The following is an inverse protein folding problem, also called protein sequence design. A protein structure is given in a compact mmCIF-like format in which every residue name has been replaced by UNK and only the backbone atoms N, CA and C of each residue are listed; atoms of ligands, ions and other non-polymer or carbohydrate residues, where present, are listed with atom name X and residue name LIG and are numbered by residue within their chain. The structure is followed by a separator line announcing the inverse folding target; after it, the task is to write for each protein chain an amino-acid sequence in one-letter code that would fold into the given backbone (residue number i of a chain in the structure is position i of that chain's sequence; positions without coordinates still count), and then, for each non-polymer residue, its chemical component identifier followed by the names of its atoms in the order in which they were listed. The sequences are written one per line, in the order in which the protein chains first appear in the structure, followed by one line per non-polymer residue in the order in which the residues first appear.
data_IF_741168848698
#
_entry.id   IF_741168848698
#
_cell.length_a   1.000
_cell.length_b   1.000
_cell.length_c   1.000
_cell.angle_alpha   90.00
_cell.angle_beta   90.00
_cell.angle_gamma   90.00
#
_symmetry.space_group_name_H-M   'P 1'
#
loop_
_entity.id
_entity.type
_entity.pdbx_description
1 polymer ?
#
# COMPACT_ATOMS: atom_id res chain seq x y z
N UNK A 1 21.32 22.15 11.42
CA UNK A 1 20.49 21.22 11.96
C UNK A 1 21.59 20.41 10.73
N UNK A 2 21.49 19.19 10.79
CA UNK A 2 21.88 18.17 10.13
C UNK A 2 20.80 17.82 8.98
N UNK A 3 20.86 17.88 7.90
CA UNK A 3 20.00 17.59 6.79
C UNK A 3 19.86 15.69 6.80
N UNK A 4 18.15 15.65 7.34
CA UNK A 4 17.67 14.05 6.80
C UNK A 4 18.28 13.62 5.64
N UNK A 5 18.91 12.52 5.55
CA UNK A 5 19.50 11.89 4.64
C UNK A 5 17.80 11.30 3.54
N UNK A 6 17.57 11.63 2.54
CA UNK A 6 16.58 11.00 1.92
C UNK A 6 15.99 9.69 1.98
N UNK A 7 17.17 8.71 2.74
CA UNK A 7 16.90 7.51 3.38
C UNK A 7 16.35 7.00 4.42
N UNK A 8 16.40 8.38 5.58
CA UNK A 8 15.96 8.18 6.63
C UNK A 8 14.72 8.79 6.74
N UNK A 9 14.13 9.69 5.53
CA UNK A 9 12.85 9.92 5.36
C UNK A 9 11.91 9.42 5.44
N UNK A 10 12.35 8.01 4.56
CA UNK A 10 11.83 6.84 3.98
C UNK A 10 11.37 5.79 4.81
N UNK A 11 12.56 6.08 5.28
CA UNK A 11 12.59 4.70 7.06
C UNK A 11 11.28 5.34 8.14
N UNK A 12 11.43 6.55 7.92
CA UNK A 12 10.48 7.97 8.97
C UNK A 12 9.08 7.43 8.31
N UNK A 13 9.09 7.66 7.13
CA UNK A 13 7.87 7.26 6.76
C UNK A 13 6.71 6.28 6.83
N UNK A 14 7.29 5.18 6.59
CA UNK A 14 7.35 3.62 6.60
C UNK A 14 6.93 3.54 8.26
N UNK A 15 7.77 3.42 9.25
CA UNK A 15 7.50 3.47 10.88
C UNK A 15 6.57 4.66 11.20
N UNK A 16 6.15 5.48 10.44
CA UNK A 16 5.71 6.29 10.88
C UNK A 16 3.83 5.86 10.52
N UNK A 17 3.44 5.37 9.37
CA UNK A 17 2.75 4.90 8.79
C UNK A 17 2.44 3.66 9.58
N UNK A 18 3.23 2.67 10.03
CA UNK A 18 3.25 1.59 11.07
C UNK A 18 2.99 2.05 12.37
N UNK A 19 3.27 3.31 12.92
CA UNK A 19 3.07 3.58 14.23
C UNK A 19 1.49 3.90 14.35
N UNK A 20 0.76 4.77 13.93
CA UNK A 20 -0.16 5.51 13.24
C UNK A 20 -1.14 4.67 13.57
N UNK A 21 -0.70 3.11 12.45
CA UNK A 21 -1.75 2.09 12.55
C UNK A 21 -1.77 1.48 13.50
N UNK A 22 -0.99 0.95 14.54
CA UNK A 22 -0.94 0.73 15.65
C UNK A 22 -2.11 1.11 17.02
N UNK A 23 -1.42 2.37 17.04
CA UNK A 23 -1.92 3.19 17.86
C UNK A 23 -3.67 3.26 17.61
N UNK A 24 -4.00 3.89 16.38
CA UNK A 24 -5.31 3.86 15.91
C UNK A 24 -6.15 2.34 16.42
N UNK A 25 -5.17 0.94 16.08
CA UNK A 25 -6.45 -0.14 16.66
C UNK A 25 -6.13 -0.31 18.00
N UNK A 26 -5.28 0.21 18.73
CA UNK A 26 -5.16 0.16 20.15
C UNK A 26 -6.40 1.12 20.64
N UNK A 27 -6.27 2.46 20.30
CA UNK A 27 -7.21 3.62 21.35
C UNK A 27 -8.93 3.16 20.56
N UNK A 28 -8.83 2.26 19.06
CA UNK A 28 -10.66 2.20 18.87
C UNK A 28 -10.72 0.98 19.59
N UNK A 29 -9.87 0.24 20.17
CA UNK A 29 -10.61 -0.64 20.44
C UNK A 29 -10.79 -0.59 22.29
N UNK A 30 -9.90 0.24 22.75
CA UNK A 30 -10.55 0.97 24.12
C UNK A 30 -11.51 1.86 24.29
N UNK A 31 -12.00 2.72 23.23
CA UNK A 31 -12.95 3.33 22.88
C UNK A 31 -13.71 2.91 22.26
N UNK A 32 -14.62 1.58 22.02
CA UNK A 32 -15.75 1.05 21.42
C UNK A 32 -15.96 0.31 22.95
N UNK A 33 -14.86 -0.68 23.69
CA UNK A 33 -15.32 -1.16 24.61
C UNK A 33 -15.84 -0.16 25.82
N UNK A 34 -15.60 0.85 25.97
CA UNK A 34 -15.84 1.52 27.40
C UNK A 34 -17.28 2.37 26.64
N UNK A 35 -17.60 2.41 25.12
CA UNK A 35 -19.02 2.85 24.35
C UNK A 35 -20.10 1.83 24.43
N UNK A 36 -19.60 0.72 24.68
CA UNK A 36 -20.19 -0.82 24.32
C UNK A 36 -21.30 -0.89 26.02
N UNK A 37 -20.47 -0.44 27.15
CA UNK A 37 -20.98 -0.41 28.17
C UNK A 37 -22.20 0.32 29.13
N UNK A 38 -22.57 1.37 28.03
CA UNK A 38 -23.38 2.58 28.33
C UNK A 38 -24.71 3.22 27.72
N UNK A 39 -24.75 2.38 26.47
CA UNK A 39 -25.57 2.73 25.54
C UNK A 39 -26.91 1.36 24.82
N UNK A 40 -27.55 0.76 26.42
CA UNK A 40 -28.85 0.47 25.42
C UNK A 40 -30.00 1.16 24.76
N UNK A 41 -29.67 1.40 23.81
CA UNK A 41 -31.23 1.69 23.19
C UNK A 41 -31.64 1.86 21.70
N UNK A 42 -32.34 1.10 21.20
CA UNK A 42 -32.94 0.96 19.82
C UNK A 42 -31.77 0.32 18.66
N UNK A 43 -33.15 -0.44 18.23
CA UNK A 43 -32.80 -1.71 16.85
C UNK A 43 -32.32 -0.78 15.84
N UNK A 44 -33.10 0.20 15.81
CA UNK A 44 -33.13 0.99 14.45
C UNK A 44 -31.83 2.36 14.56
N UNK A 45 -31.34 2.07 15.35
CA UNK A 45 -30.02 3.85 15.91
C UNK A 45 -28.75 2.33 15.15
N UNK A 46 -28.91 1.09 15.69
CA UNK A 46 -27.97 0.01 15.54
C UNK A 46 -27.72 -0.26 14.44
N UNK A 47 -28.56 -0.10 13.12
CA UNK A 47 -28.44 -0.56 12.21
C UNK A 47 -28.29 0.89 11.59
N UNK A 48 -28.38 1.83 12.02
CA UNK A 48 -27.97 3.26 11.14
C UNK A 48 -25.77 3.22 11.80
N UNK A 49 -26.06 3.30 12.81
CA UNK A 49 -24.99 3.04 13.34
C UNK A 49 -24.00 2.44 12.64
N UNK A 50 -24.42 0.67 12.34
CA UNK A 50 -23.25 -0.04 11.54
C UNK A 50 -23.11 0.49 9.79
N UNK A 51 -24.45 0.36 9.51
CA UNK A 51 -23.95 1.21 7.93
C UNK A 51 -22.79 2.49 7.92
N UNK A 52 -23.13 3.26 8.94
CA UNK A 52 -22.25 4.85 9.46
C UNK A 52 -20.39 4.05 9.48
N UNK A 53 -20.46 3.01 10.56
CA UNK A 53 -19.10 2.52 11.14
C UNK A 53 -18.37 2.02 9.58
N UNK A 54 -19.72 1.26 9.03
CA UNK A 54 -19.03 0.18 7.51
C UNK A 54 -18.82 0.99 6.52
N UNK A 55 -19.32 2.67 6.58
CA UNK A 55 -18.96 3.48 5.67
C UNK A 55 -17.50 4.10 5.72
N UNK A 56 -17.27 4.74 7.17
CA UNK A 56 -16.11 4.87 7.46
C UNK A 56 -14.75 4.23 7.64
N UNK A 57 -15.48 2.70 7.43
CA UNK A 57 -14.48 1.65 7.70
C UNK A 57 -13.90 1.85 5.92
N UNK A 58 -14.73 1.80 5.39
CA UNK A 58 -14.46 1.50 3.43
C UNK A 58 -13.33 2.96 3.26
N UNK A 59 -13.84 4.41 3.82
CA UNK A 59 -13.08 5.70 3.64
C UNK A 59 -11.74 5.47 4.48
N UNK A 60 -11.47 4.46 5.52
CA UNK A 60 -10.13 4.36 5.86
C UNK A 60 -9.26 3.32 4.75
N UNK A 61 -10.18 2.49 4.52
CA UNK A 61 -9.48 1.10 3.87
C UNK A 61 -8.88 2.13 2.20
N UNK A 62 -10.17 3.20 1.78
CA UNK A 62 -9.78 3.62 0.73
C UNK A 62 -8.54 4.62 0.50
N UNK A 63 -8.86 5.26 1.71
CA UNK A 63 -7.34 6.00 2.01
C UNK A 63 -5.59 5.39 2.02
N UNK A 64 -6.03 4.37 2.81
CA UNK A 64 -4.52 3.49 3.11
C UNK A 64 -4.25 3.22 1.60
N UNK A 65 -5.02 2.46 1.58
CA UNK A 65 -4.92 2.12 -0.22
C UNK A 65 -4.03 2.90 -0.87
N UNK A 66 -4.78 4.66 -1.74
CA UNK A 66 -4.21 5.64 -2.08
C UNK A 66 -2.75 6.23 -1.18
N UNK A 67 -2.32 6.11 -0.21
CA UNK A 67 -1.61 6.44 0.42
C UNK A 67 -0.30 5.14 0.22
N UNK A 68 -0.53 3.71 0.18
CA UNK A 68 0.30 3.11 -0.23
C UNK A 68 0.56 3.14 -1.74
N UNK A 69 0.02 3.43 -2.56
CA UNK A 69 -0.34 3.57 -4.41
C UNK A 69 0.82 4.39 -4.39
N UNK A 70 0.82 5.58 -3.22
CA UNK A 70 1.80 6.65 -4.02
C UNK A 70 3.33 6.38 -3.32
N UNK A 71 3.29 5.90 -2.34
CA UNK A 71 4.20 5.32 -1.63
C UNK A 71 5.19 4.46 -2.55
N UNK A 72 4.44 3.30 -3.02
CA UNK A 72 5.13 2.42 -4.52
C UNK A 72 5.64 3.47 -5.60
N UNK A 73 4.86 4.34 -6.07
CA UNK A 73 5.49 5.28 -6.92
C UNK A 73 6.69 5.49 -6.55
N UNK A 74 6.99 6.33 -5.34
CA UNK A 74 8.28 7.00 -5.26
C UNK A 74 9.41 6.08 -4.55
N UNK A 75 8.54 4.80 -4.25
CA UNK A 75 9.96 3.76 -4.45
C UNK A 75 10.40 2.98 -5.78
N UNK A 76 9.42 2.67 -6.72
CA UNK A 76 9.41 2.47 -8.28
C UNK A 76 10.64 4.03 -8.70
N UNK A 77 10.29 5.12 -8.75
CA UNK A 77 10.94 6.06 -9.40
C UNK A 77 12.18 6.06 -8.33
N UNK A 78 12.77 5.74 -7.31
CA UNK A 78 13.82 5.80 -6.29
C UNK A 78 14.60 5.07 -7.16
N UNK A 79 14.26 3.70 -7.12
CA UNK A 79 14.56 2.56 -7.50
C UNK A 79 15.49 2.85 -8.98
N UNK A 80 14.47 3.19 -10.11
CA UNK A 80 14.38 3.18 -10.78
C UNK A 80 15.89 4.28 -11.17
N UNK A 81 16.06 5.55 -10.89
CA UNK A 81 17.41 6.68 -11.03
C UNK A 81 18.49 6.17 -10.08
N UNK A 82 18.54 5.38 -9.11
CA UNK A 82 19.23 5.00 -8.29
C UNK A 82 19.88 3.76 -8.79
N UNK A 83 19.43 2.57 -9.29
CA UNK A 83 19.86 1.23 -9.52
C UNK A 83 21.10 1.35 -9.94
N UNK A 84 22.45 0.51 -9.37
CA UNK A 84 23.38 0.84 -9.75
C UNK A 84 24.04 -0.72 -8.75
N UNK A 85 25.41 -1.08 -9.19
CA UNK A 85 26.10 -2.30 -8.42
C UNK A 85 25.91 -2.52 -6.67
N UNK A 86 26.44 -0.90 -5.91
CA UNK A 86 26.36 -0.40 -4.99
C UNK A 86 25.70 -0.77 -4.55
N UNK A 87 24.28 -0.49 -4.70
CA UNK A 87 23.01 -0.32 -4.46
C UNK A 87 21.86 -1.74 -4.48
N UNK A 88 22.52 -2.60 -5.10
CA UNK A 88 21.85 -4.19 -5.30
C UNK A 88 21.07 -4.08 -4.19
N UNK A 89 21.63 -4.89 -2.86
CA UNK A 89 21.43 -4.93 -2.03
C UNK A 89 20.00 -4.15 -1.19
N UNK A 90 19.87 -2.87 -1.46
CA UNK A 90 19.28 -2.05 -1.11
C UNK A 90 18.19 -2.13 -1.73
N UNK A 91 18.04 -2.30 -3.70
CA UNK A 91 17.31 -2.16 -4.36
C UNK A 91 16.29 -3.43 -4.25
N UNK A 92 17.06 -4.83 -3.74
CA UNK A 92 16.57 -5.83 -3.20
C UNK A 92 15.69 -5.77 -2.27
N UNK A 93 16.17 -5.19 -1.02
CA UNK A 93 14.99 -4.87 0.04
C UNK A 93 13.98 -3.83 -0.36
N UNK A 94 13.86 -3.32 -0.37
CA UNK A 94 12.93 -1.86 -1.32
C UNK A 94 11.74 -2.93 -2.18
N UNK A 95 12.32 -3.74 -3.32
CA UNK A 95 11.94 -4.56 -3.63
C UNK A 95 10.61 -5.66 -3.41
N UNK A 96 11.21 -6.13 -2.09
CA UNK A 96 10.36 -7.33 -0.93
C UNK A 96 9.52 -5.96 -0.56
N UNK A 97 9.32 -4.85 -0.08
CA UNK A 97 8.73 -4.12 0.49
C UNK A 97 8.03 -3.56 -0.46
N UNK A 98 7.85 -3.63 -1.41
CA UNK A 98 6.80 -3.09 -2.83
C UNK A 98 6.31 -4.05 -3.03
N UNK A 99 6.63 -5.27 -3.06
CA UNK A 99 5.77 -6.91 -3.13
C UNK A 99 4.52 -6.71 -1.98
N UNK A 100 5.32 -6.28 -0.88
CA UNK A 100 4.00 -6.46 0.32
C UNK A 100 3.25 -5.50 0.53
N UNK A 101 3.49 -4.17 0.02
CA UNK A 101 2.45 -3.29 -0.19
C UNK A 101 1.76 -3.43 -1.06
N UNK A 102 1.87 -4.39 -2.46
CA UNK A 102 0.51 -4.99 -3.38
C UNK A 102 -0.05 -5.84 -2.53
N UNK A 103 0.22 -6.95 -1.36
CA UNK A 103 -0.54 -7.18 -1.56
C UNK A 103 -1.66 -7.05 -0.41
N UNK A 104 -0.72 -5.87 0.57
CA UNK A 104 -2.17 -5.32 1.48
C UNK A 104 -2.62 -4.40 0.39
N UNK A 105 -2.52 -3.84 -0.41
CA UNK A 105 -2.96 -2.77 -1.53
C UNK A 105 -4.54 -3.99 -2.00
N UNK A 106 -4.12 -5.17 -2.69
CA UNK A 106 -4.82 -6.55 -3.08
C UNK A 106 -6.23 -6.93 -1.66
N UNK A 107 -5.20 -7.35 -0.49
CA UNK A 107 -6.17 -7.40 0.95
C UNK A 107 -7.24 -6.34 1.12
N UNK A 108 -6.75 -4.99 1.09
CA UNK A 108 -8.00 -3.68 0.61
C UNK A 108 -8.70 -3.80 -0.08
N UNK A 109 -8.49 -3.67 -1.20
CA UNK A 109 -9.12 -3.87 -2.10
C UNK A 109 -10.83 -5.44 -2.12
N UNK A 110 -9.78 -6.18 -1.70
CA UNK A 110 -10.92 -6.97 -1.52
C UNK A 110 -11.96 -7.35 -0.45
N UNK A 111 -11.70 -6.09 0.47
CA UNK A 111 -12.39 -5.44 1.81
C UNK A 111 -13.65 -4.43 1.70
N UNK A 112 -13.35 -3.74 0.10
CA UNK A 112 -14.36 -3.10 -0.65
C UNK A 112 -15.74 -3.37 -0.90
N UNK A 113 -16.73 -3.49 -1.20
CA UNK A 113 -18.61 -3.58 -1.54
C UNK A 113 -18.55 -4.11 -2.88
N UNK A 114 -17.73 -3.38 -3.94
CA UNK A 114 -17.83 -3.46 -5.49
C UNK A 114 -17.23 -4.59 -6.06
N UNK A 115 -17.15 -5.92 -5.74
CA UNK A 115 -16.79 -7.05 -6.51
C UNK A 115 -16.33 -7.30 -8.15
N UNK A 116 -16.88 -6.75 -9.06
CA UNK A 116 -16.37 -6.82 -10.41
C UNK A 116 -15.58 -6.09 -10.43
N UNK A 117 -15.36 -4.72 -10.09
CA UNK A 117 -14.27 -3.95 -10.72
C UNK A 117 -12.81 -3.93 -9.45
N UNK A 118 -13.59 -4.46 -8.58
CA UNK A 118 -11.91 -5.51 -7.41
C UNK A 118 -11.24 -6.77 -8.29
N UNK A 119 -12.07 -7.42 -9.27
CA UNK A 119 -11.58 -8.50 -10.33
C UNK A 119 -10.23 -7.88 -10.44
N UNK A 120 -11.21 -6.53 -11.70
CA UNK A 120 -9.80 -6.21 -12.60
C UNK A 120 -8.58 -5.79 -12.23
N UNK A 121 -9.03 -5.05 -10.82
CA UNK A 121 -7.67 -4.75 -10.24
C UNK A 121 -6.91 -5.19 -9.60
N UNK A 122 -7.38 -6.31 -9.03
CA UNK A 122 -7.09 -7.50 -8.54
C UNK A 122 -5.24 -8.10 -9.16
N UNK A 123 -5.84 -8.46 -10.47
CA UNK A 123 -5.37 -9.04 -11.88
C UNK A 123 -3.97 -8.06 -12.52
N UNK A 124 -4.38 -6.81 -12.18
CA UNK A 124 -3.37 -5.83 -12.81
C UNK A 124 -2.26 -5.59 -11.78
N UNK A 125 -2.64 -5.58 -10.32
CA UNK A 125 -2.31 -5.34 -9.23
C UNK A 125 -1.01 -7.05 -8.55
N UNK A 126 -1.50 -8.50 -9.77
CA UNK A 126 -0.38 -9.64 -9.57
C UNK A 126 0.06 -9.45 -10.79
N UNK A 127 -0.31 -8.65 -12.01
CA UNK A 127 0.96 -8.57 -13.20
C UNK A 127 2.25 -7.78 -12.45
N UNK A 128 1.83 -6.24 -12.28
CA UNK A 128 2.25 -5.70 -11.32
C UNK A 128 3.58 -6.31 -10.39
N UNK A 129 2.77 -7.12 -9.32
CA UNK A 129 3.84 -7.76 -8.23
C UNK A 129 4.68 -8.87 -9.53
N UNK A 130 3.99 -9.76 -10.29
CA UNK A 130 4.88 -10.53 -11.43
C UNK A 130 6.43 -9.84 -11.65
N UNK A 131 6.10 -8.80 -12.05
CA UNK A 131 7.50 -7.77 -12.47
C UNK A 131 8.42 -7.79 -11.21
N UNK A 132 7.91 -7.08 -10.16
CA UNK A 132 9.01 -7.43 -9.13
C UNK A 132 9.70 -8.63 -8.79
N UNK A 133 8.89 -9.53 -8.78
CA UNK A 133 9.45 -11.31 -8.69
C UNK A 133 10.90 -10.80 -9.46
N UNK A 134 10.20 -10.84 -11.11
CA UNK A 134 11.07 -10.76 -11.88
C UNK A 134 12.73 -10.33 -11.82
N UNK A 135 12.18 -8.34 -11.43
CA UNK A 135 12.96 -7.38 -10.90
C UNK A 135 13.99 -7.82 -9.82
N UNK A 136 12.99 -8.43 -8.93
CA UNK A 136 14.08 -9.15 -7.66
C UNK A 136 14.94 -10.49 -7.74
N UNK A 137 14.57 -11.44 -9.00
CA UNK A 137 15.37 -12.95 -9.59
C UNK A 137 16.52 -12.02 -10.47
N UNK A 138 16.03 -10.89 -11.20
CA UNK A 138 17.75 -10.16 -12.01
C UNK A 138 18.80 -9.89 -11.01
N UNK A 139 18.21 -8.86 -10.23
CA UNK A 139 18.86 -7.89 -9.27
C UNK A 139 19.91 -9.18 -8.65
N UNK A 140 19.28 -10.73 -8.13
CA UNK A 140 20.01 -11.34 -7.40
C UNK A 140 20.57 -12.17 -7.98
N UNK A 141 20.52 -12.06 -9.54
CA UNK A 141 21.66 -12.33 -10.33
C UNK A 141 23.01 -11.18 -10.58
N UNK A 142 22.66 -10.34 -10.65
CA UNK A 142 23.52 -9.06 -10.55
C UNK A 142 23.53 -8.79 -12.05
N UNK A 143 22.22 -8.97 -12.64
CA UNK A 143 22.07 -8.55 -14.49
C UNK A 143 21.27 -7.13 -14.18
N UNK A 144 22.39 -6.03 -14.15
CA UNK A 144 21.98 -4.72 -13.36
C UNK A 144 21.46 -4.15 -15.27
N UNK A 145 21.80 -4.72 -16.59
CA UNK A 145 21.43 -3.80 -17.84
C UNK A 145 19.59 -4.30 -17.85
N UNK A 146 19.47 -6.00 -17.27
CA UNK A 146 18.22 -6.23 -17.16
C UNK A 146 17.38 -5.84 -15.97
N UNK A 147 17.96 -5.82 -15.26
CA UNK A 147 16.87 -5.22 -14.25
C UNK A 147 16.79 -3.47 -14.38
N UNK A 148 17.45 -2.61 -15.26
CA UNK A 148 17.03 -1.40 -15.55
C UNK A 148 15.92 -1.28 -16.48
N UNK A 149 15.74 -2.19 -17.52
CA UNK A 149 14.69 -2.79 -18.06
C UNK A 149 13.53 -3.26 -17.94
N UNK A 150 13.10 -3.90 -16.96
CA UNK A 150 12.09 -4.40 -15.83
C UNK A 150 12.01 -3.57 -14.96
N UNK A 151 12.68 -2.45 -14.23
CA UNK A 151 12.17 -1.22 -13.54
C UNK A 151 11.29 -0.40 -14.38
N UNK A 152 12.17 -0.28 -15.45
CA UNK A 152 11.70 0.72 -16.33
C UNK A 152 9.76 0.50 -16.99
N UNK A 153 10.12 -1.04 -17.34
CA UNK A 153 8.86 -1.33 -17.69
C UNK A 153 7.60 -1.57 -16.30
N UNK A 154 8.23 -2.02 -14.77
CA UNK A 154 7.27 -1.77 -14.03
C UNK A 154 7.16 -0.14 -13.74
N UNK A 155 7.53 0.86 -13.89
CA UNK A 155 7.25 1.96 -14.43
C UNK A 155 5.87 2.54 -14.65
N UNK A 156 5.96 2.01 -16.57
CA UNK A 156 4.73 2.37 -16.93
C UNK A 156 3.97 1.61 -16.68
N UNK A 157 3.68 0.21 -16.37
CA UNK A 157 2.43 -0.68 -15.68
C UNK A 157 2.17 0.07 -14.34
N UNK A 158 3.18 0.69 -13.28
CA UNK A 158 2.15 1.42 -12.35
C UNK A 158 1.56 2.57 -12.32
N UNK A 159 1.93 3.50 -13.55
CA UNK A 159 1.29 4.34 -14.08
C UNK A 159 -0.17 4.31 -14.46
N UNK A 160 -0.27 3.04 -15.31
CA UNK A 160 -1.59 2.96 -16.28
C UNK A 160 -2.29 2.04 -14.33
N UNK A 161 -1.54 1.28 -13.79
CA UNK A 161 -2.48 0.63 -12.76
C UNK A 161 -3.07 1.83 -11.79
N UNK A 162 -2.28 2.78 -11.31
CA UNK A 162 -2.35 3.90 -10.45
C UNK A 162 -3.30 4.53 -10.69
N UNK A 163 -3.58 5.31 -12.16
CA UNK A 163 -4.71 5.44 -12.61
C UNK A 163 -5.97 4.57 -12.33
N UNK A 164 -5.81 3.27 -12.62
CA UNK A 164 -7.37 2.36 -12.62
C UNK A 164 -7.95 2.55 -11.14
N UNK A 165 -6.50 2.28 -9.77
CA UNK A 165 -7.22 2.35 -8.61
C UNK A 165 -7.89 4.05 -8.43
N UNK A 166 -6.80 4.90 -8.58
CA UNK A 166 -7.05 6.07 -8.26
C UNK A 166 -8.88 6.65 -8.47
N UNK A 167 -9.23 6.03 -9.69
CA UNK A 167 -10.28 6.16 -10.32
C UNK A 167 -11.35 5.51 -9.91
N UNK A 168 -10.75 4.53 -9.18
CA UNK A 168 -12.04 3.52 -8.92
C UNK A 168 -12.23 3.98 -7.51
N UNK A 169 -11.22 4.51 -6.31
CA UNK A 169 -11.24 4.73 -4.99
C UNK A 169 -11.93 6.23 -4.63
N UNK A 170 -11.56 7.10 -5.93
CA UNK A 170 -11.71 8.73 -5.25
C UNK A 170 -13.55 8.60 -6.57
#
# INVERSE_FOLDING_TARGET
MKKLQTKQKILLFLSLIFLISSVSISAYKTVTNFKDISFNKNIDDNVKVKKINDLENEKEIKNRILALVETLGEAVDYMKNNLNEEKLTEAISMTEDCIKALDSIENGLNKLSSKDKINSLNKQTQILKAYFYDFKSNLGKGDLEKSLDIISSIQKEYIHWKKQIKGFLI
#
